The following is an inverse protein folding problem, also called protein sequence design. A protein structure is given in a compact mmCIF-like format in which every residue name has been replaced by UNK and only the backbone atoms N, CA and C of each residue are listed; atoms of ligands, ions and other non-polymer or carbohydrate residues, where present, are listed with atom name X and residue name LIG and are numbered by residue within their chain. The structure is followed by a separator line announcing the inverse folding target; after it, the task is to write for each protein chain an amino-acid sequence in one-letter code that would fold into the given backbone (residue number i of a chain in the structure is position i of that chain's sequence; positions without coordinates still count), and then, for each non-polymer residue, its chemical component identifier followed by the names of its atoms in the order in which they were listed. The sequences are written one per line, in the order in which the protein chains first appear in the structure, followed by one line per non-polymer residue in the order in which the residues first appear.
data_IF_923786765654
#
_entry.id   IF_923786765654
#
_cell.length_a   1.000
_cell.length_b   1.000
_cell.length_c   1.000
_cell.angle_alpha   90.00
_cell.angle_beta   90.00
_cell.angle_gamma   90.00
#
_symmetry.space_group_name_H-M   'P 1'
#
loop_
_entity.id
_entity.type
_entity.pdbx_description
1 polymer ?
#
# COMPACT_ATOMS: atom_id res chain seq x y z
N UNK A 1 -4.36 -55.85 11.39
CA UNK A 1 -3.70 -54.97 11.90
C UNK A 1 -2.21 -54.62 10.16
N UNK A 2 -2.80 -53.60 10.20
CA UNK A 2 -1.54 -52.47 9.33
C UNK A 2 -2.48 -51.09 8.87
N UNK A 3 -1.81 -50.14 9.43
CA UNK A 3 -2.49 -48.79 8.99
C UNK A 3 -1.27 -48.19 8.20
N UNK A 4 -1.66 -47.72 6.95
CA UNK A 4 -0.74 -46.91 5.97
C UNK A 4 -0.57 -45.76 6.19
N UNK A 5 0.62 -44.85 7.07
CA UNK A 5 0.77 -44.00 7.36
C UNK A 5 0.69 -43.14 5.61
N UNK A 6 -0.13 -41.80 6.00
CA UNK A 6 0.04 -41.39 4.53
C UNK A 6 1.11 -40.19 4.83
N UNK A 7 2.59 -39.84 4.76
CA UNK A 7 3.24 -39.46 4.62
C UNK A 7 3.09 -37.95 3.34
N UNK A 8 2.29 -36.85 3.66
CA UNK A 8 1.98 -35.84 2.84
C UNK A 8 3.72 -35.04 2.70
N UNK A 9 4.22 -34.84 1.70
CA UNK A 9 5.09 -34.28 1.31
C UNK A 9 4.79 -32.71 1.42
N UNK A 10 5.80 -32.04 1.89
CA UNK A 10 5.84 -30.64 1.71
C UNK A 10 6.57 -30.67 1.33
N UNK A 11 6.50 -29.85 -0.40
CA UNK A 11 7.27 -29.27 -1.10
C UNK A 11 8.01 -28.07 -0.84
N UNK A 12 9.30 -27.74 -0.99
CA UNK A 12 9.45 -26.46 -0.21
C UNK A 12 9.64 -25.70 -2.06
N UNK A 13 9.17 -25.22 -2.21
CA UNK A 13 9.23 -24.06 -3.46
C UNK A 13 9.88 -23.01 -3.10
N UNK A 14 11.17 -22.96 -3.69
CA UNK A 14 12.19 -21.81 -3.82
C UNK A 14 12.17 -20.19 -3.59
N UNK A 15 12.11 -20.10 -2.42
CA UNK A 15 12.38 -18.70 -2.33
C UNK A 15 13.56 -17.83 -3.49
N UNK A 16 12.57 -16.80 -4.45
CA UNK A 16 13.36 -16.49 -5.03
C UNK A 16 13.17 -14.64 -4.89
N UNK A 17 14.32 -13.96 -3.83
CA UNK A 17 14.40 -12.53 -3.68
C UNK A 17 15.44 -12.15 -4.12
N UNK A 18 16.30 -10.96 -4.83
CA UNK A 18 17.49 -10.99 -4.82
C UNK A 18 17.33 -9.59 -3.91
N UNK A 19 18.69 -9.49 -2.83
CA UNK A 19 18.51 -8.30 -1.92
C UNK A 19 18.20 -8.51 -0.80
N UNK A 20 18.79 -8.34 0.70
CA UNK A 20 20.51 -8.09 0.94
C UNK A 20 19.80 -9.93 2.13
N UNK A 21 21.25 -10.12 2.34
CA UNK A 21 21.94 -11.70 3.11
C UNK A 21 21.82 -10.65 4.50
N UNK A 22 20.98 -10.76 5.53
CA UNK A 22 21.29 -10.93 6.88
C UNK A 22 20.02 -12.12 7.24
N UNK A 23 20.30 -13.31 7.34
CA UNK A 23 19.63 -13.60 8.12
C UNK A 23 19.32 -13.85 9.71
N UNK A 24 18.23 -12.99 9.71
CA UNK A 24 17.75 -12.93 11.11
C UNK A 24 18.18 -14.17 12.01
N UNK A 25 18.58 -14.51 13.07
CA UNK A 25 18.79 -15.39 14.47
C UNK A 25 17.69 -16.20 14.24
N UNK A 26 18.06 -17.13 13.74
CA UNK A 26 16.41 -18.25 13.92
C UNK A 26 15.26 -17.98 14.85
N UNK A 27 15.93 -17.84 16.12
CA UNK A 27 14.88 -17.90 17.15
C UNK A 27 13.88 -16.88 17.06
N UNK A 28 14.62 -15.39 15.99
CA UNK A 28 13.73 -14.61 16.17
C UNK A 28 12.87 -14.26 15.34
N UNK A 29 13.31 -15.31 14.54
CA UNK A 29 12.09 -15.41 13.41
C UNK A 29 10.56 -15.81 13.70
N UNK A 30 10.34 -16.16 14.14
CA UNK A 30 8.75 -16.15 14.36
C UNK A 30 8.20 -14.89 14.78
N UNK A 31 8.63 -14.08 15.95
CA UNK A 31 8.32 -12.84 16.26
C UNK A 31 8.57 -12.05 15.19
N UNK A 32 9.35 -11.76 13.97
CA UNK A 32 9.72 -11.01 12.96
C UNK A 32 8.59 -11.67 12.19
N UNK A 33 8.40 -12.86 11.61
CA UNK A 33 7.59 -13.08 10.64
C UNK A 33 5.92 -12.62 11.16
N UNK A 34 5.55 -12.44 12.44
CA UNK A 34 4.29 -11.72 13.31
C UNK A 34 3.93 -10.71 12.73
N UNK A 35 5.57 -10.22 13.18
CA UNK A 35 5.13 -8.25 13.17
C UNK A 35 5.29 -8.14 11.68
N UNK A 36 6.14 -8.75 10.67
CA UNK A 36 6.13 -8.34 9.17
C UNK A 36 4.54 -8.78 9.00
N UNK A 37 4.09 -9.74 9.14
CA UNK A 37 2.55 -9.96 8.69
C UNK A 37 1.49 -9.14 9.32
N UNK A 38 1.70 -8.80 10.26
CA UNK A 38 0.99 -7.47 11.15
C UNK A 38 1.00 -6.48 10.08
N UNK A 39 2.20 -5.87 10.08
CA UNK A 39 2.46 -4.76 9.03
C UNK A 39 2.19 -4.58 7.89
N UNK A 40 2.32 -6.07 7.08
CA UNK A 40 2.05 -6.11 5.74
C UNK A 40 0.26 -6.00 5.49
N UNK A 41 -0.39 -6.57 6.41
CA UNK A 41 -2.55 -6.25 6.62
C UNK A 41 -2.47 -5.18 7.07
N UNK A 42 -1.81 -4.55 7.98
CA UNK A 42 -2.32 -2.88 8.49
C UNK A 42 -1.63 -2.33 6.66
N UNK A 43 -0.69 -2.56 6.17
CA UNK A 43 -0.69 -1.49 4.71
C UNK A 43 -1.93 -1.86 3.29
N UNK A 44 -1.85 -3.22 3.36
CA UNK A 44 -2.50 -3.91 2.63
C UNK A 44 -4.44 -3.50 2.72
N UNK A 45 -4.77 -3.33 4.15
CA UNK A 45 -5.78 -2.53 4.27
C UNK A 45 -5.84 -1.38 3.93
N UNK A 46 -5.40 -0.40 4.25
CA UNK A 46 -5.14 0.95 4.46
C UNK A 46 -4.65 1.14 2.41
N UNK A 47 -3.89 0.51 1.76
CA UNK A 47 -4.01 0.33 0.07
C UNK A 47 -5.69 0.33 -0.08
N UNK A 48 -6.15 -0.89 0.05
CA UNK A 48 -7.53 -1.03 -0.55
C UNK A 48 -8.50 0.33 0.01
N UNK A 49 -8.23 0.50 1.18
CA UNK A 49 -9.32 1.59 1.35
C UNK A 49 -9.19 2.98 0.62
N UNK A 50 -7.71 3.33 0.05
CA UNK A 50 -7.36 4.28 -0.84
C UNK A 50 -7.88 4.09 -2.21
N UNK A 51 -7.47 3.08 -2.65
CA UNK A 51 -7.77 2.57 -3.97
C UNK A 51 -8.81 2.32 -4.75
N UNK A 52 -10.29 2.06 -3.46
CA UNK A 52 -11.57 1.63 -3.58
C UNK A 52 -11.89 3.34 -3.62
N UNK A 53 -11.96 4.11 -2.63
CA UNK A 53 -11.89 5.78 -2.87
C UNK A 53 -11.64 6.43 -4.34
N UNK A 54 -10.69 6.31 -4.51
CA UNK A 54 -9.64 6.98 -5.45
C UNK A 54 -10.33 6.74 -6.83
N UNK A 55 -11.07 4.82 -6.88
CA UNK A 55 -11.63 4.37 -8.61
C UNK A 55 -12.84 4.52 -7.98
N UNK A 56 -13.60 4.91 -6.93
CA UNK A 56 -15.13 5.27 -6.63
C UNK A 56 -15.06 7.21 -7.56
N UNK A 57 -13.57 7.88 -7.22
CA UNK A 57 -14.17 9.08 -7.48
C UNK A 57 -13.05 9.58 -8.74
N UNK A 58 -12.21 9.44 -9.02
CA UNK A 58 -11.04 10.14 -9.85
C UNK A 58 -11.39 10.82 -10.56
N UNK A 59 -12.19 10.85 -11.22
CA UNK A 59 -12.84 12.07 -12.08
C UNK A 59 -12.90 13.32 -11.13
N UNK A 60 -13.73 13.25 -10.55
CA UNK A 60 -13.83 14.11 -9.16
C UNK A 60 -12.72 14.80 -8.33
N UNK A 61 -11.65 13.95 -8.54
CA UNK A 61 -10.25 14.00 -7.36
C UNK A 61 -9.80 14.95 -8.22
N UNK A 62 -9.35 14.54 -9.93
CA UNK A 62 -8.37 15.12 -11.09
C UNK A 62 -8.95 17.07 -10.61
N UNK A 63 -10.29 16.75 -10.88
CA UNK A 63 -10.82 18.17 -11.07
C UNK A 63 -10.80 18.72 -9.19
N UNK A 64 -10.49 18.48 -8.26
CA UNK A 64 -10.08 19.05 -6.67
C UNK A 64 -8.65 19.22 -6.84
N UNK A 65 -7.98 18.59 -7.69
CA UNK A 65 -6.36 18.51 -7.66
C UNK A 65 -6.44 19.97 -8.41
N UNK A 66 -6.76 20.28 -9.88
CA UNK A 66 -6.98 21.57 -9.91
C UNK A 66 -7.71 22.65 -9.42
N UNK A 67 -8.10 22.97 -8.94
CA UNK A 67 -8.31 23.58 -7.81
C UNK A 67 -7.81 23.92 -6.38
N UNK A 68 -7.07 22.91 -6.61
CA UNK A 68 -6.16 23.35 -5.30
C UNK A 68 -6.31 22.67 -3.94
N UNK A 69 -7.50 21.63 -4.11
CA UNK A 69 -8.14 20.37 -3.41
C UNK A 69 -9.78 20.39 -2.95
N UNK A 70 -10.41 19.77 -1.98
CA UNK A 70 -11.60 19.31 -2.14
C UNK A 70 -11.66 18.29 -0.91
N UNK A 71 -13.32 17.86 -0.37
CA UNK A 71 -13.66 17.41 0.92
C UNK A 71 -13.32 15.77 -0.05
N UNK A 72 -13.44 15.38 -1.10
CA UNK A 72 -12.86 13.78 -1.95
C UNK A 72 -11.58 13.56 -1.67
N UNK A 73 -10.38 14.86 -2.11
CA UNK A 73 -9.15 14.84 -1.85
C UNK A 73 -8.71 14.91 -0.65
N UNK A 74 -9.44 15.88 0.74
CA UNK A 74 -9.06 15.33 1.95
C UNK A 74 -9.51 13.62 2.75
N UNK A 75 -10.51 13.19 2.33
CA UNK A 75 -10.93 11.86 2.33
C UNK A 75 -9.90 11.37 1.98
N UNK A 76 -9.27 11.30 1.03
CA UNK A 76 -8.20 10.15 -0.06
C UNK A 76 -6.88 10.44 0.43
N UNK A 77 -6.48 11.65 1.27
CA UNK A 77 -5.71 12.01 1.82
C UNK A 77 -5.47 11.89 3.93
N UNK A 78 -6.91 11.68 4.02
CA UNK A 78 -7.15 10.87 5.35
C UNK A 78 -7.21 9.15 5.32
N UNK A 79 -7.47 8.53 4.69
CA UNK A 79 -7.60 7.26 4.24
C UNK A 79 -6.39 7.00 4.30
N UNK A 80 -5.25 8.02 3.26
CA UNK A 80 -3.89 7.30 2.93
C UNK A 80 -3.00 7.69 4.59
N UNK A 81 -3.33 8.44 5.45
CA UNK A 81 -2.92 9.14 6.30
C UNK A 81 -1.85 9.83 5.95
N UNK A 82 -1.94 10.99 5.23
CA UNK A 82 -1.00 12.28 4.67
C UNK A 82 -1.13 13.25 6.08
N UNK A 83 0.09 13.16 6.70
CA UNK A 83 -0.08 14.68 7.62
C UNK A 83 -0.22 15.93 7.32
N UNK A 84 -1.00 16.29 7.81
CA UNK A 84 -2.32 17.79 7.45
C UNK A 84 -0.77 19.00 6.95
N UNK A 85 0.45 18.83 7.41
CA UNK A 85 1.53 19.84 7.44
C UNK A 85 1.94 19.54 6.12
N UNK A 86 1.85 18.43 5.38
CA UNK A 86 2.59 17.79 4.40
C UNK A 86 1.66 17.72 2.86
N UNK A 87 0.27 18.14 3.57
CA UNK A 87 -0.84 17.83 2.32
C UNK A 87 -1.00 19.08 1.37
N UNK A 88 -0.91 20.99 1.72
CA UNK A 88 -0.12 21.29 0.92
C UNK A 88 1.16 20.99 -0.44
N UNK A 89 1.95 20.51 0.24
CA UNK A 89 3.42 20.63 -0.77
C UNK A 89 2.69 19.13 -1.63
N UNK A 90 2.12 17.99 -1.16
CA UNK A 90 1.45 17.27 -2.38
C UNK A 90 0.54 17.43 -2.86
N UNK A 91 -0.38 18.31 -2.68
CA UNK A 91 -1.25 18.78 -3.24
C UNK A 91 -0.73 19.56 -5.23
N UNK A 92 0.37 20.35 -4.88
CA UNK A 92 1.23 20.96 -5.86
C UNK A 92 1.79 20.39 -6.24
N UNK A 93 2.16 19.07 -6.11
CA UNK A 93 3.00 18.05 -6.80
C UNK A 93 2.23 17.84 -7.74
N UNK A 94 1.33 16.91 -6.99
CA UNK A 94 -0.17 16.14 -8.04
C UNK A 94 -0.50 17.33 -9.11
N UNK A 95 -0.75 18.58 -8.82
CA UNK A 95 -0.92 19.45 -9.87
C UNK A 95 -0.49 19.51 -10.90
N UNK A 96 1.22 19.21 -10.54
CA UNK A 96 2.33 19.58 -11.41
C UNK A 96 2.58 18.44 -12.24
N UNK A 97 2.08 17.10 -11.56
CA UNK A 97 2.15 16.29 -13.21
C UNK A 97 0.11 15.66 -12.91
N UNK A 98 -0.28 16.63 -13.56
CA UNK A 98 -1.88 16.27 -13.30
C UNK A 98 -1.95 15.12 -14.94
N UNK A 99 -1.23 15.56 -15.57
CA UNK A 99 -1.39 14.78 -16.94
C UNK A 99 -1.84 13.02 -16.37
N UNK A 100 -0.25 12.51 -15.70
CA UNK A 100 -0.54 11.36 -14.92
C UNK A 100 -1.08 10.61 -14.57
N UNK A 101 -1.51 11.52 -13.52
CA UNK A 101 -3.01 11.28 -12.49
C UNK A 101 -4.27 10.86 -13.30
N UNK A 102 -4.08 11.59 -13.93
CA UNK A 102 -5.67 11.95 -14.95
C UNK A 102 -5.67 10.60 -16.10
N UNK A 103 -4.83 10.54 -16.07
CA UNK A 103 -4.45 9.22 -16.73
C UNK A 103 -4.19 7.67 -16.51
N UNK A 104 -3.86 7.82 -15.43
CA UNK A 104 -3.66 6.45 -14.14
C UNK A 104 -3.81 6.80 -12.57
N UNK A 105 -5.15 5.94 -12.84
CA UNK A 105 -5.96 5.96 -11.58
C UNK A 105 -4.81 5.40 -9.84
N UNK A 106 -4.16 4.75 -10.50
CA UNK A 106 -3.30 3.67 -9.37
C UNK A 106 -2.38 4.51 -9.43
N UNK A 107 -1.44 5.37 -10.32
CA UNK A 107 -0.25 6.36 -9.96
C UNK A 107 -0.93 7.65 -8.66
N UNK A 108 -2.33 7.79 -8.92
CA UNK A 108 -2.87 8.73 -7.84
C UNK A 108 -2.74 7.88 -6.63
N UNK A 109 -3.23 6.72 -6.52
CA UNK A 109 -3.06 6.33 -5.26
C UNK A 109 -1.41 5.46 -4.72
N UNK A 110 -0.30 5.28 -5.68
CA UNK A 110 0.62 4.92 -5.06
C UNK A 110 1.18 6.88 -4.34
N UNK A 111 0.67 7.95 -5.17
CA UNK A 111 1.44 8.73 -4.88
C UNK A 111 0.97 9.21 -3.50
N UNK A 112 -0.48 8.96 -2.77
CA UNK A 112 -0.83 9.00 -1.64
C UNK A 112 -0.47 8.32 -0.65
N UNK A 113 -0.22 6.90 -1.14
CA UNK A 113 0.31 6.10 -0.42
C UNK A 113 1.79 6.40 0.27
N UNK A 114 2.40 6.61 -0.31
CA UNK A 114 4.13 7.30 -0.49
C UNK A 114 4.14 8.14 0.60
N UNK A 115 3.12 9.11 0.58
CA UNK A 115 3.44 10.36 1.72
C UNK A 115 2.46 10.21 2.45
N UNK A 116 1.64 8.96 2.75
CA UNK A 116 0.98 8.25 3.99
C UNK A 116 1.86 7.43 4.57
N UNK A 117 1.13 7.24 6.60
CA UNK A 117 2.04 6.67 7.26
C UNK A 117 1.22 5.33 7.97
#
# INVERSE_FOLDING_TARGET
MLRPLLIVPICLAAACSNEASHLPNPLLLPGQAIATGIGNARYNARRSQVSAHVAQHHSALIAEITVGGGPRMTEAMDRARVPEDRRPVLLRRLREDIVLYSADAEALVVALMVHGG
#
